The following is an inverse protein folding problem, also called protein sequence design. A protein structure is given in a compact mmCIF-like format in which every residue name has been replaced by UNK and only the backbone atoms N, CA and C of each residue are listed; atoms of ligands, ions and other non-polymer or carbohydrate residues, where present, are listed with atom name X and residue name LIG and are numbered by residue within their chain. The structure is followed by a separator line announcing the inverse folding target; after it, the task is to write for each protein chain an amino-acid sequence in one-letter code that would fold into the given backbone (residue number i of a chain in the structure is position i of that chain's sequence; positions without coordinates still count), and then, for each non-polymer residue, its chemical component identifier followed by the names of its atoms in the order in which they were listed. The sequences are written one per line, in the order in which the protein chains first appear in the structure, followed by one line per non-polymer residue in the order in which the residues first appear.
data_IF_800858233083
#
_entry.id   IF_800858233083
#
_cell.length_a   1.000
_cell.length_b   1.000
_cell.length_c   1.000
_cell.angle_alpha   90.00
_cell.angle_beta   90.00
_cell.angle_gamma   90.00
#
_symmetry.space_group_name_H-M   'P 1'
#
loop_
_entity.id
_entity.type
_entity.pdbx_description
1 polymer ?
#
# COMPACT_ATOMS: atom_id res chain seq x y z
N UNK A 1 39.39 -58.34 -1.30
CA UNK A 1 38.58 -57.42 -2.08
C UNK A 1 37.26 -57.00 -1.96
N UNK A 2 36.04 -58.07 -1.53
CA UNK A 2 34.71 -58.07 -1.80
C UNK A 2 34.05 -57.17 -0.39
N UNK A 3 35.07 -56.92 0.71
CA UNK A 3 34.41 -56.08 1.37
C UNK A 3 34.47 -54.78 1.26
N UNK A 4 35.79 -54.39 0.66
CA UNK A 4 35.78 -52.88 0.37
C UNK A 4 34.84 -52.21 -0.74
N UNK A 5 34.12 -53.58 -1.56
CA UNK A 5 33.49 -53.18 -2.56
C UNK A 5 31.97 -52.84 -1.99
N UNK A 6 31.94 -53.49 -0.88
CA UNK A 6 30.72 -53.21 0.03
C UNK A 6 30.06 -52.31 0.90
N UNK A 7 31.76 -51.72 1.27
CA UNK A 7 31.50 -50.33 2.03
C UNK A 7 31.94 -48.98 1.38
N UNK A 8 31.78 -49.33 0.04
CA UNK A 8 32.25 -47.82 -1.11
C UNK A 8 30.29 -47.51 -1.96
N UNK A 9 29.95 -49.04 -1.64
CA UNK A 9 28.36 -49.42 -2.07
C UNK A 9 27.64 -48.66 -1.01
N UNK A 10 27.69 -48.78 0.36
CA UNK A 10 26.89 -48.18 1.31
C UNK A 10 27.01 -46.79 1.41
N UNK A 11 27.95 -46.21 1.07
CA UNK A 11 28.52 -44.89 1.31
C UNK A 11 27.55 -43.73 0.28
N UNK A 12 27.15 -44.87 -0.93
CA UNK A 12 26.81 -43.96 -2.20
C UNK A 12 25.08 -43.61 -1.80
N UNK A 13 24.44 -44.61 -1.25
CA UNK A 13 23.41 -44.78 -0.90
C UNK A 13 22.17 -43.53 -0.04
N UNK A 14 23.37 -42.69 1.05
CA UNK A 14 22.97 -41.96 1.70
C UNK A 14 22.86 -40.56 1.43
N UNK A 15 23.50 -40.43 0.16
CA UNK A 15 23.72 -38.66 -0.54
C UNK A 15 22.44 -37.94 -1.29
N UNK A 16 21.11 -38.88 -1.38
CA UNK A 16 20.51 -37.97 -2.42
C UNK A 16 18.89 -37.50 -1.90
N UNK A 17 19.05 -37.24 -0.57
CA UNK A 17 17.87 -36.49 -0.04
C UNK A 17 18.37 -35.06 0.91
N UNK A 18 18.42 -34.11 0.45
CA UNK A 18 19.04 -32.95 0.12
C UNK A 18 18.83 -31.75 -0.33
N UNK A 19 18.00 -31.88 -1.44
CA UNK A 19 17.61 -30.62 -2.31
C UNK A 19 16.17 -30.56 -2.94
N UNK A 20 15.12 -30.47 -1.63
CA UNK A 20 13.88 -29.54 -1.71
C UNK A 20 13.84 -28.50 -0.71
N UNK A 21 13.90 -27.56 -0.63
CA UNK A 21 13.84 -27.08 0.16
C UNK A 21 13.94 -25.42 -0.27
N UNK A 22 12.86 -24.69 -1.22
CA UNK A 22 13.64 -23.39 -1.87
C UNK A 22 13.13 -22.93 -2.71
N UNK A 23 12.29 -23.88 -3.83
CA UNK A 23 12.35 -24.10 -5.16
C UNK A 23 11.10 -23.37 -5.25
N UNK A 24 10.56 -22.13 -4.92
CA UNK A 24 9.08 -21.65 -5.80
C UNK A 24 9.41 -21.43 -7.07
N UNK A 25 7.90 -22.37 -7.91
CA UNK A 25 8.18 -22.88 -9.52
C UNK A 25 7.17 -21.15 -9.60
N UNK A 26 8.45 -20.01 -10.20
CA UNK A 26 7.89 -19.33 -11.16
C UNK A 26 7.84 -19.86 -12.36
N UNK A 27 6.60 -19.59 -12.93
CA UNK A 27 6.44 -19.60 -14.60
C UNK A 27 6.84 -18.64 -15.39
N UNK A 28 8.10 -18.80 -14.95
CA UNK A 28 8.90 -16.85 -15.47
C UNK A 28 9.33 -17.69 -16.73
N UNK A 29 8.98 -17.43 -17.85
CA UNK A 29 9.34 -17.68 -19.11
C UNK A 29 10.64 -16.90 -19.59
N UNK A 30 11.61 -17.63 -19.69
CA UNK A 30 13.22 -17.02 -20.37
C UNK A 30 13.39 -15.96 -20.98
N UNK A 31 13.22 -14.74 -20.08
CA UNK A 31 13.44 -13.31 -20.91
C UNK A 31 13.57 -12.83 -19.37
N UNK A 32 14.92 -11.79 -19.65
CA UNK A 32 15.30 -11.26 -18.14
C UNK A 32 15.25 -10.34 -17.95
N UNK A 33 15.32 -10.41 -17.15
CA UNK A 33 16.05 -8.88 -16.03
C UNK A 33 16.61 -8.81 -14.86
N UNK A 34 17.72 -8.26 -14.21
CA UNK A 34 18.19 -8.64 -12.97
C UNK A 34 17.53 -7.41 -12.21
N UNK A 35 16.29 -7.38 -11.44
CA UNK A 35 15.75 -7.07 -10.44
C UNK A 35 14.98 -7.98 -9.73
N UNK A 36 14.99 -9.33 -9.80
CA UNK A 36 14.54 -10.63 -9.02
C UNK A 36 13.71 -10.50 -7.81
N UNK A 37 14.24 -9.68 -6.75
CA UNK A 37 13.60 -9.81 -5.45
C UNK A 37 12.77 -8.45 -5.46
N UNK A 38 13.10 -7.30 -5.78
CA UNK A 38 12.48 -5.82 -5.66
C UNK A 38 11.10 -6.38 -6.95
N UNK A 39 11.47 -6.42 -7.68
CA UNK A 39 10.20 -6.66 -8.93
C UNK A 39 9.77 -7.31 -8.67
N UNK A 40 9.80 -8.82 -8.05
CA UNK A 40 8.97 -9.40 -8.05
C UNK A 40 8.00 -9.44 -6.66
N UNK A 41 8.59 -9.07 -5.54
CA UNK A 41 7.75 -8.33 -4.45
C UNK A 41 6.58 -7.22 -4.98
N UNK A 42 7.34 -6.14 -5.42
CA UNK A 42 6.83 -5.04 -6.24
C UNK A 42 5.57 -5.51 -7.34
N UNK A 43 5.81 -7.03 -7.95
CA UNK A 43 4.74 -7.36 -8.25
C UNK A 43 3.53 -7.65 -8.15
N UNK A 44 3.99 -9.02 -7.04
CA UNK A 44 2.96 -9.92 -6.08
C UNK A 44 2.61 -8.93 -5.27
N UNK A 45 2.90 -7.11 -4.87
CA UNK A 45 1.49 -6.35 -4.54
C UNK A 45 1.04 -5.37 -5.41
N UNK A 46 1.72 -5.12 -6.26
CA UNK A 46 0.81 -4.39 -7.57
C UNK A 46 -0.59 -5.31 -8.24
N UNK A 47 -0.34 -6.61 -8.53
CA UNK A 47 -0.51 -7.49 -8.79
C UNK A 47 -0.77 -7.82 -10.53
N UNK A 48 -0.86 -8.63 -11.48
CA UNK A 48 -1.50 -8.24 -12.98
C UNK A 48 -1.17 -6.98 -13.46
N UNK A 49 -0.29 -6.22 -14.23
CA UNK A 49 -0.26 -5.31 -15.19
C UNK A 49 -1.81 -4.57 -15.71
N UNK A 50 -2.43 -5.80 -16.14
CA UNK A 50 -3.91 -5.58 -15.94
C UNK A 50 -4.88 -5.30 -15.39
N UNK A 51 -4.84 -5.30 -14.27
CA UNK A 51 -5.67 -4.49 -13.55
C UNK A 51 -5.06 -3.34 -13.21
N UNK A 52 -3.83 -3.13 -13.07
CA UNK A 52 -3.12 -1.45 -12.71
C UNK A 52 -4.27 -0.94 -14.10
N UNK A 53 -4.67 -0.88 -15.35
CA UNK A 53 -5.43 -0.67 -16.48
C UNK A 53 -6.75 -0.18 -15.77
N UNK A 54 -7.21 -1.35 -14.84
CA UNK A 54 -8.62 -1.70 -14.55
C UNK A 54 -9.05 -0.59 -13.43
N UNK A 55 -7.74 -0.31 -12.70
CA UNK A 55 -7.91 0.72 -11.25
C UNK A 55 -7.55 1.84 -12.17
N UNK A 56 -7.64 2.13 -13.68
CA UNK A 56 -7.36 3.51 -13.90
C UNK A 56 -8.52 3.72 -14.97
N UNK A 57 -9.37 2.61 -15.39
CA UNK A 57 -10.04 3.30 -16.12
C UNK A 57 -11.81 3.21 -15.23
N UNK A 58 -11.98 3.16 -14.04
CA UNK A 58 -12.86 3.43 -13.01
C UNK A 58 -13.86 4.43 -12.93
N UNK A 59 -14.97 3.76 -13.39
CA UNK A 59 -16.34 4.38 -13.26
C UNK A 59 -17.08 4.56 -11.59
N UNK A 60 -17.08 5.78 -11.44
CA UNK A 60 -17.53 6.39 -9.83
C UNK A 60 -19.32 5.53 -9.89
N UNK A 61 -19.72 5.39 -11.00
CA UNK A 61 -21.08 5.18 -11.33
C UNK A 61 -21.32 3.76 -10.16
N UNK A 62 -20.30 2.69 -10.24
CA UNK A 62 -20.08 1.08 -9.74
C UNK A 62 -19.72 1.58 -8.23
N UNK A 63 -19.85 2.51 -7.51
CA UNK A 63 -19.26 2.31 -5.98
C UNK A 63 -20.41 2.76 -5.19
N UNK A 64 -21.05 1.41 -5.03
CA UNK A 64 -21.66 1.24 -3.29
C UNK A 64 -21.22 1.74 -2.04
N UNK A 65 -21.46 3.14 -1.43
CA UNK A 65 -21.32 3.74 0.08
C UNK A 65 -21.13 5.39 -0.64
N UNK A 66 -20.00 6.15 1.02
CA UNK A 66 -19.72 7.44 1.37
C UNK A 66 -18.36 7.03 0.48
N UNK A 67 -18.06 8.13 -0.44
CA UNK A 67 -16.10 8.03 -0.64
C UNK A 67 -15.66 8.83 0.97
N UNK A 68 -16.30 9.04 1.85
CA UNK A 68 -15.71 9.78 2.86
C UNK A 68 -15.47 8.92 4.06
N UNK A 69 -14.45 8.70 4.81
CA UNK A 69 -14.22 7.92 5.97
C UNK A 69 -15.68 8.73 7.02
N UNK A 70 -16.17 9.29 7.01
CA UNK A 70 -17.19 9.85 7.68
C UNK A 70 -18.03 11.22 7.22
N UNK A 71 -19.20 11.09 7.20
CA UNK A 71 -20.10 12.46 6.54
C UNK A 71 -19.97 13.48 7.03
N UNK A 72 -19.57 13.36 8.77
CA UNK A 72 -19.55 14.63 9.27
C UNK A 72 -18.48 15.36 9.18
N UNK A 73 -17.84 16.45 9.59
CA UNK A 73 -17.09 17.22 9.60
C UNK A 73 -16.82 18.11 11.14
N UNK A 74 -15.49 17.60 11.26
CA UNK A 74 -14.93 17.02 12.75
C UNK A 74 -14.18 18.67 13.16
N UNK A 75 -14.42 18.74 14.45
CA UNK A 75 -13.29 19.80 14.45
C UNK A 75 -11.99 19.58 14.55
N UNK A 76 -11.12 20.39 14.67
CA UNK A 76 -9.44 20.05 14.43
C UNK A 76 -8.74 21.82 14.68
N UNK A 77 -7.70 21.16 14.70
CA UNK A 77 -6.28 22.74 14.81
C UNK A 77 -6.08 22.64 13.72
N UNK A 78 -5.96 23.83 12.77
CA UNK A 78 -4.72 24.15 11.95
C UNK A 78 -3.58 24.41 12.30
N UNK A 79 -2.34 23.88 12.07
CA UNK A 79 -1.04 24.43 12.11
C UNK A 79 -0.26 24.91 11.01
N UNK A 80 0.47 26.10 11.18
CA UNK A 80 1.40 26.74 10.06
C UNK A 80 2.55 26.60 10.55
N UNK A 81 3.70 25.66 10.16
CA UNK A 81 5.39 25.69 10.34
C UNK A 81 5.38 25.54 12.11
N UNK A 82 4.51 24.53 12.30
CA UNK A 82 3.98 24.03 13.98
C UNK A 82 3.26 24.89 14.49
N UNK A 83 2.94 26.15 14.20
CA UNK A 83 2.12 26.70 15.09
C UNK A 83 0.76 26.56 14.64
N UNK A 84 -0.02 27.11 15.71
CA UNK A 84 -1.43 26.62 15.63
C UNK A 84 -2.27 28.28 15.21
N UNK A 85 -2.65 28.04 14.43
CA UNK A 85 -2.76 29.14 13.20
C UNK A 85 -4.69 29.81 13.43
N UNK A 86 -5.15 28.79 13.97
CA UNK A 86 -6.52 28.48 14.16
C UNK A 86 -7.15 27.32 14.27
N UNK A 87 -8.47 27.31 14.48
CA UNK A 87 -9.48 26.39 14.51
C UNK A 87 -10.60 25.93 13.05
N UNK A 88 -10.60 24.97 12.95
CA UNK A 88 -10.96 24.51 11.70
C UNK A 88 -12.06 23.00 11.70
N UNK A 89 -13.17 22.81 10.48
CA UNK A 89 -13.91 21.47 10.91
C UNK A 89 -13.49 20.60 9.46
N UNK A 90 -12.79 19.81 9.38
CA UNK A 90 -12.40 18.95 8.40
C UNK A 90 -12.99 17.58 8.50
N UNK A 91 -13.15 17.05 7.30
CA UNK A 91 -13.44 15.18 6.80
C UNK A 91 -12.34 15.15 5.42
N UNK A 92 -11.86 13.79 5.35
CA UNK A 92 -11.27 12.84 4.78
C UNK A 92 -11.87 12.54 3.48
N UNK A 93 -11.89 12.81 1.87
CA UNK A 93 -12.46 12.65 1.13
C UNK A 93 -11.71 11.70 0.02
N UNK A 94 -11.78 10.37 0.34
CA UNK A 94 -10.97 9.35 -0.26
C UNK A 94 -11.32 8.87 -1.50
N UNK A 95 -11.80 9.48 -2.17
CA UNK A 95 -12.41 9.35 -3.48
C UNK A 95 -10.70 10.62 -4.19
N UNK A 96 -11.22 11.59 -3.64
CA UNK A 96 -10.48 12.92 -4.14
C UNK A 96 -8.69 12.39 -3.25
N UNK A 97 -8.38 11.77 -2.74
CA UNK A 97 -7.57 11.91 -1.30
C UNK A 97 -6.90 13.32 -1.02
N UNK A 98 -8.25 13.81 -0.73
CA UNK A 98 -7.92 15.10 -0.07
C UNK A 98 -8.80 15.41 1.70
N UNK A 99 -8.46 16.80 2.18
CA UNK A 99 -8.91 16.68 3.03
C UNK A 99 -10.11 18.07 2.60
N UNK A 100 -11.27 17.84 2.60
CA UNK A 100 -12.13 18.93 3.09
C UNK A 100 -11.96 19.97 4.16
N UNK A 101 -12.29 20.92 4.03
CA UNK A 101 -12.43 21.71 5.36
C UNK A 101 -13.30 22.63 5.09
N UNK A 102 -13.74 23.47 6.26
CA UNK A 102 -15.05 24.22 6.72
C UNK A 102 -14.09 25.15 7.48
N UNK A 103 -14.72 26.76 7.72
CA UNK A 103 -14.12 27.88 8.81
C UNK A 103 -15.42 27.31 9.79
N UNK A 104 -16.62 27.12 9.77
CA UNK A 104 -17.35 27.02 10.11
C UNK A 104 -18.51 25.30 10.23
N UNK A 105 -18.91 24.69 10.99
CA UNK A 105 -20.02 23.75 10.55
C UNK A 105 -21.47 23.78 10.40
N UNK A 106 -21.52 24.74 9.24
CA UNK A 106 -22.46 25.20 9.04
C UNK A 106 -23.07 24.78 7.97
N UNK A 107 -24.64 23.98 7.68
CA UNK A 107 -25.02 22.95 6.40
C UNK A 107 -24.71 24.27 4.88
N UNK A 108 -24.73 25.34 5.01
CA UNK A 108 -24.96 26.67 3.94
C UNK A 108 -23.18 26.75 3.33
N UNK A 109 -22.28 26.57 4.74
CA UNK A 109 -20.90 27.17 4.38
C UNK A 109 -20.23 26.18 3.02
N UNK A 110 -19.65 26.63 1.70
CA UNK A 110 -19.10 26.27 0.95
C UNK A 110 -17.74 25.08 1.36
N UNK A 111 -17.72 23.54 1.01
CA UNK A 111 -16.38 23.26 1.27
C UNK A 111 -15.10 23.64 0.40
N UNK A 112 -14.12 23.71 1.05
CA UNK A 112 -13.09 24.12 0.50
C UNK A 112 -11.68 22.73 0.62
N UNK A 113 -11.13 22.43 -0.27
CA UNK A 113 -9.56 21.58 0.17
C UNK A 113 -8.63 22.51 1.04
N UNK A 114 -8.43 21.73 1.25
CA UNK A 114 -6.67 22.03 2.57
C UNK A 114 -5.49 21.98 1.72
N UNK A 115 -5.15 23.36 1.12
CA UNK A 115 -3.65 23.21 0.13
C UNK A 115 -2.61 21.79 0.53
N UNK A 116 -2.19 21.20 0.08
CA UNK A 116 -1.37 20.31 0.23
C UNK A 116 0.05 21.03 -0.11
N UNK A 117 0.49 21.50 1.29
CA UNK A 117 1.99 21.93 1.79
C UNK A 117 2.45 21.53 3.19
N UNK A 118 3.78 20.90 3.10
CA UNK A 118 4.58 20.49 4.24
C UNK A 118 4.94 21.43 5.15
N UNK A 119 4.42 22.74 4.98
CA UNK A 119 4.36 23.42 6.22
C UNK A 119 2.73 23.67 6.73
N UNK A 120 2.03 22.64 6.40
CA UNK A 120 0.38 23.03 6.74
C UNK A 120 0.35 21.63 7.36
N UNK A 121 -0.41 21.70 8.40
CA UNK A 121 -0.91 20.38 8.95
C UNK A 121 -2.14 20.57 9.90
N UNK A 122 -3.08 19.76 9.98
CA UNK A 122 -4.15 19.64 10.99
C UNK A 122 -3.77 18.31 11.85
N UNK A 123 -4.77 19.00 13.08
CA UNK A 123 -4.23 17.47 14.56
C UNK A 123 -5.12 16.78 13.96
N UNK A 124 -4.93 15.29 14.30
CA UNK A 124 -5.82 14.36 14.60
C UNK A 124 -5.14 13.66 15.72
N UNK A 125 -6.15 13.76 16.89
CA UNK A 125 -5.74 12.55 17.65
C UNK A 125 -4.78 13.01 18.12
N UNK A 126 -3.93 14.27 18.19
CA UNK A 126 -3.06 14.64 18.92
C UNK A 126 -1.43 14.26 18.11
N UNK A 127 -2.25 14.20 16.86
CA UNK A 127 -0.61 13.52 15.69
C UNK A 127 -1.22 14.85 14.90
N UNK A 128 -0.34 15.62 13.88
CA UNK A 128 -0.37 16.69 12.58
C UNK A 128 -0.42 15.06 11.66
N UNK A 129 -0.93 15.27 10.78
CA UNK A 129 -1.41 14.92 9.55
C UNK A 129 -0.87 16.39 8.25
#
# INVERSE_FOLDING_TARGET
MKKLFTLALTFCAFGISAQYSGQIASNLSAGGSSVGDAGAAIQNLLGPISDAYKKRTFSLEEFQGSPYTSNEFKPTKLSYKDEVVGNLYYRYNAYNEEIEIKQQNLENEGIRALGRDKDISIDINGKPM
#
